data_IF_380790084867
#
_entry.id   IF_380790084867
#
_cell.length_a   1.000
_cell.length_b   1.000
_cell.length_c   1.000
_cell.angle_alpha   90.00
_cell.angle_beta   90.00
_cell.angle_gamma   90.00
#
_symmetry.space_group_name_H-M   'P 1'
#
loop_
_entity.id
_entity.type
_entity.pdbx_description
1 polymer ?
#
# COMPACT_ATOMS: atom_id res chain seq x y z
N UNK A 1 -2.35 -17.08 -20.09
CA UNK A 1 -0.69 -16.44 -19.96
C UNK A 1 0.10 -17.41 -20.01
N UNK A 2 1.03 -16.74 -20.97
CA UNK A 2 2.48 -17.32 -21.17
C UNK A 2 3.30 -16.41 -20.00
N UNK A 3 4.27 -16.85 -20.28
CA UNK A 3 5.87 -16.55 -19.64
C UNK A 3 5.86 -15.16 -19.23
N UNK A 4 6.18 -14.77 -20.65
CA UNK A 4 6.25 -13.16 -21.43
C UNK A 4 5.31 -12.36 -20.67
N UNK A 5 3.48 -12.60 -20.32
CA UNK A 5 2.82 -11.83 -20.15
C UNK A 5 2.38 -12.19 -18.59
N UNK A 6 3.06 -13.20 -17.99
CA UNK A 6 3.69 -13.25 -16.42
C UNK A 6 4.43 -12.25 -16.29
N UNK A 7 5.31 -12.16 -16.60
CA UNK A 7 6.79 -11.20 -16.38
C UNK A 7 6.14 -9.68 -16.73
N UNK A 8 5.81 -9.18 -17.77
CA UNK A 8 5.72 -7.76 -17.89
C UNK A 8 4.26 -7.43 -16.88
N UNK A 9 2.98 -8.04 -16.62
CA UNK A 9 2.05 -8.35 -15.90
C UNK A 9 2.72 -8.17 -14.48
N UNK A 10 4.20 -8.86 -13.84
CA UNK A 10 4.69 -8.57 -12.58
C UNK A 10 5.23 -7.20 -12.87
N UNK A 11 6.10 -6.83 -13.54
CA UNK A 11 6.88 -6.02 -14.04
C UNK A 11 6.22 -4.29 -13.75
N UNK A 12 4.87 -4.10 -14.23
CA UNK A 12 4.01 -3.60 -14.55
C UNK A 12 3.50 -3.22 -13.19
N UNK A 13 2.65 -3.94 -12.45
CA UNK A 13 2.52 -4.36 -10.71
C UNK A 13 3.59 -3.73 -10.14
N UNK A 14 4.57 -4.24 -10.16
CA UNK A 14 5.80 -3.60 -9.41
C UNK A 14 6.32 -2.05 -9.85
N UNK A 15 5.99 -1.45 -10.71
CA UNK A 15 6.10 0.23 -11.41
C UNK A 15 5.24 0.75 -10.80
N UNK A 16 3.82 -0.27 -10.73
CA UNK A 16 2.85 0.95 -9.80
C UNK A 16 3.18 0.58 -8.46
N UNK A 17 2.90 -0.12 -8.14
CA UNK A 17 3.30 -0.21 -6.20
C UNK A 17 4.18 0.40 -6.10
N UNK A 18 5.30 0.55 -6.61
CA UNK A 18 7.20 1.24 -6.25
C UNK A 18 6.60 3.17 -6.18
N UNK A 19 5.23 3.33 -7.34
CA UNK A 19 5.30 4.56 -7.48
C UNK A 19 4.47 5.21 -5.94
N UNK A 20 3.13 4.03 -5.44
CA UNK A 20 2.53 4.01 -3.88
C UNK A 20 3.70 4.47 -3.17
N UNK A 21 4.57 3.25 -2.92
CA UNK A 21 5.34 3.74 -1.74
C UNK A 21 6.75 4.93 -2.19
N UNK A 22 7.16 5.62 -3.14
CA UNK A 22 7.70 6.61 -3.38
C UNK A 22 6.60 7.70 -3.10
N UNK A 23 5.12 7.57 -3.33
CA UNK A 23 4.29 9.07 -2.63
C UNK A 23 4.32 8.59 -1.03
N UNK A 24 3.67 8.06 -0.47
CA UNK A 24 3.96 7.62 0.85
C UNK A 24 4.97 8.10 1.53
N UNK A 25 6.04 7.19 1.02
CA UNK A 25 7.18 8.15 1.59
C UNK A 25 7.56 9.82 2.05
N UNK A 26 7.14 10.32 0.70
CA UNK A 26 6.87 11.54 0.62
C UNK A 26 6.36 12.37 1.67
N UNK A 27 4.82 11.01 1.91
CA UNK A 27 3.51 11.63 2.58
C UNK A 27 4.08 11.75 4.06
N UNK A 28 4.91 10.81 4.29
CA UNK A 28 5.51 10.73 5.39
C UNK A 28 6.40 11.70 6.35
N UNK A 29 7.24 12.60 5.76
CA UNK A 29 7.75 13.69 5.77
C UNK A 29 7.46 14.85 6.15
N UNK A 30 6.06 14.91 5.11
CA UNK A 30 4.76 15.88 4.94
C UNK A 30 3.82 15.99 6.21
N UNK A 31 3.72 14.68 7.25
CA UNK A 31 2.84 14.92 7.77
C UNK A 31 3.80 14.42 9.31
N UNK A 32 3.50 15.38 10.02
CA UNK A 32 4.04 15.47 11.65
C UNK A 32 3.32 14.93 12.83
N UNK A 33 2.20 15.12 12.76
CA UNK A 33 1.28 14.65 13.66
C UNK A 33 1.88 13.12 14.18
N UNK A 34 1.98 12.64 15.31
CA UNK A 34 2.19 11.10 15.63
C UNK A 34 2.02 10.14 15.32
N UNK A 35 0.41 10.35 15.51
CA UNK A 35 -0.86 9.08 15.24
C UNK A 35 -0.72 9.29 13.29
N UNK A 36 -0.96 9.63 12.78
CA UNK A 36 -0.45 10.09 11.44
C UNK A 36 0.89 9.61 10.87
N UNK A 37 1.44 10.33 11.44
CA UNK A 37 3.14 9.65 10.85
C UNK A 37 3.51 7.97 11.31
N UNK A 38 2.92 7.93 12.38
CA UNK A 38 2.91 6.32 12.95
C UNK A 38 2.27 5.19 11.25
N UNK A 39 0.79 5.83 11.36
CA UNK A 39 0.25 4.98 10.47
C UNK A 39 1.22 4.84 8.67
N UNK A 40 1.62 6.16 8.44
CA UNK A 40 2.71 6.06 7.65
C UNK A 40 4.10 4.94 7.74
N UNK A 41 4.22 5.52 9.01
CA UNK A 41 5.62 4.13 8.78
C UNK A 41 5.57 2.84 8.47
N UNK A 42 4.01 2.69 9.37
CA UNK A 42 3.19 0.86 9.38
C UNK A 42 3.24 0.91 7.79
N UNK A 43 2.53 1.49 7.15
CA UNK A 43 2.49 1.33 5.45
C UNK A 43 3.38 0.91 4.86
N UNK A 44 4.63 1.82 4.99
CA UNK A 44 6.06 1.99 4.51
C UNK A 44 6.41 0.69 4.90
N UNK A 45 6.78 -0.17 5.48
CA UNK A 45 6.92 -1.13 6.05
C UNK A 45 6.40 -2.25 5.74
N UNK A 46 5.12 -2.20 5.50
CA UNK A 46 4.41 -3.19 4.79
C UNK A 46 5.06 -2.82 3.19
N UNK A 47 4.67 -1.91 2.49
CA UNK A 47 5.38 -1.84 1.16
C UNK A 47 6.63 -2.12 0.95
N UNK A 48 7.62 -2.03 1.93
CA UNK A 48 8.89 -2.68 2.01
C UNK A 48 8.78 -4.48 1.31
N UNK A 49 7.91 -5.02 2.21
CA UNK A 49 7.82 -6.41 1.71
C UNK A 49 7.40 -6.69 0.82
N UNK A 50 6.01 -5.68 0.53
CA UNK A 50 5.48 -6.12 -0.38
C UNK A 50 6.72 -6.02 -2.20
N UNK A 51 7.20 -4.83 -2.18
CA UNK A 51 8.11 -4.93 -2.98
C UNK A 51 9.30 -6.20 -3.22
N UNK A 52 9.86 -6.26 -1.96
CA UNK A 52 10.28 -7.34 -1.86
C UNK A 52 10.10 -9.18 -2.35
N UNK A 53 8.55 -8.87 -2.14
CA UNK A 53 7.81 -10.66 -2.36
C UNK A 53 8.18 -9.94 -4.26
N UNK A 54 7.92 -8.78 -5.05
CA UNK A 54 7.58 -8.55 -6.24
C UNK A 54 8.82 -9.17 -6.94
N UNK A 55 9.72 -8.09 -6.17
CA UNK A 55 11.22 -8.58 -6.93
C UNK A 55 11.31 -9.99 -6.96
N UNK A 56 11.04 -10.76 -6.08
CA UNK A 56 11.90 -12.25 -6.30
C UNK A 56 10.66 -12.98 -7.09
N UNK A 57 9.51 -12.60 -6.86
CA UNK A 57 8.61 -13.12 -8.31
C UNK A 57 9.14 -12.70 -9.68
N UNK A 58 9.37 -11.60 -10.09
CA UNK A 58 10.14 -11.06 -10.98
C UNK A 58 11.54 -11.99 -11.11
N UNK A 59 12.01 -12.06 -10.59
CA UNK A 59 13.71 -12.72 -10.95
C UNK A 59 12.88 -14.29 -11.27
N UNK A 60 11.95 -14.94 -10.44
CA UNK A 60 11.45 -16.40 -10.66
C UNK A 60 11.08 -16.49 -12.61
N UNK A 61 10.00 -15.14 -12.63
CA UNK A 61 9.94 -15.08 -13.81
C UNK A 61 10.98 -14.95 -14.80
N UNK A 62 12.59 -14.74 -14.97
CA UNK A 62 13.58 -14.33 -15.55
C UNK A 62 13.63 -12.80 -15.36
N UNK A 63 13.53 -12.17 -15.11
CA UNK A 63 13.23 -10.40 -15.41
C UNK A 63 14.09 -9.73 -14.62
N UNK A 64 14.24 -8.74 -14.53
CA UNK A 64 14.53 -7.78 -13.41
C UNK A 64 13.46 -6.75 -12.88
N UNK A 65 13.41 -6.21 -11.34
CA UNK A 65 12.86 -5.17 -11.19
C UNK A 65 13.49 -3.77 -11.52
N UNK A 66 12.16 -2.88 -11.36
CA UNK A 66 12.72 -1.35 -11.94
C UNK A 66 13.09 -0.81 -10.55
N UNK A 67 13.82 0.35 -11.09
CA UNK A 67 14.13 1.32 -9.70
C UNK A 67 12.53 2.02 -9.21
N UNK A 68 12.81 2.48 -8.05
CA UNK A 68 11.84 3.04 -7.55
C UNK A 68 11.62 4.36 -7.84
N UNK A 69 10.41 4.82 -8.78
CA UNK A 69 10.34 6.42 -9.38
C UNK A 69 10.10 7.47 -7.96
N UNK A 70 10.45 8.51 -9.11
CA UNK A 70 10.80 9.83 -7.88
C UNK A 70 8.67 9.89 -7.56
N UNK A 71 8.50 11.06 -6.31
CA UNK A 71 7.45 10.86 -6.12
C UNK A 71 6.63 11.92 -6.93
N UNK A 72 5.45 12.01 -6.95
CA UNK A 72 4.88 13.52 -7.51
C UNK A 72 4.92 14.88 -6.56
N UNK A 73 4.79 15.61 -6.90
CA UNK A 73 4.84 17.21 -5.90
C UNK A 73 3.48 16.54 -5.20
N UNK A 74 3.83 16.79 -3.54
CA UNK A 74 2.24 16.76 -2.62
C UNK A 74 1.77 18.32 -2.64
N UNK A 75 0.68 17.47 -2.61
CA UNK A 75 -0.75 18.99 -2.15
C UNK A 75 -0.12 19.47 -0.94
N UNK A 76 -0.54 20.79 -0.18
CA UNK A 76 -0.42 21.59 0.41
C UNK A 76 -1.18 20.78 1.61
N UNK A 77 -0.52 20.36 3.04
CA UNK A 77 -1.22 20.21 4.22
C UNK A 77 -1.27 18.75 4.42
N UNK A 78 -1.43 18.06 5.56
CA UNK A 78 -1.30 16.73 6.08
C UNK A 78 -2.72 16.41 5.36
N UNK A 79 -3.85 16.69 5.76
CA UNK A 79 -4.99 16.21 5.15
C UNK A 79 -5.37 16.21 3.65
N UNK A 80 -5.02 16.86 3.04
CA UNK A 80 -5.03 17.04 1.46
C UNK A 80 -3.55 15.48 1.43
N UNK A 81 -2.40 15.62 1.86
CA UNK A 81 -1.81 14.68 1.53
C UNK A 81 -2.46 13.19 1.60
N UNK A 82 -3.00 13.03 2.75
CA UNK A 82 -3.51 11.85 2.75
C UNK A 82 -5.08 11.39 2.07
N UNK A 83 -5.38 12.49 1.78
CA UNK A 83 -6.54 12.39 0.88
C UNK A 83 -6.34 12.23 -0.60
N UNK A 84 -5.21 12.66 -0.95
CA UNK A 84 -4.70 12.36 -2.23
C UNK A 84 -3.79 11.12 -2.21
N UNK A 85 -2.96 10.03 -1.44
CA UNK A 85 -3.00 8.74 -0.79
C UNK A 85 -4.16 8.05 -0.57
N UNK A 86 -5.18 8.36 -0.31
CA UNK A 86 -6.22 7.65 -0.55
C UNK A 86 -7.07 7.66 -1.45
N UNK A 87 -6.76 8.46 -2.34
CA UNK A 87 -7.49 8.29 -3.94
C UNK A 87 -6.35 7.61 -4.65
N UNK A 88 -5.18 7.83 -4.60
CA UNK A 88 -4.20 7.21 -5.12
C UNK A 88 -4.67 5.49 -4.80
N UNK A 89 -4.23 5.12 -3.99
CA UNK A 89 -4.70 3.93 -3.59
C UNK A 89 -6.02 3.23 -4.12
N UNK A 90 -7.34 3.86 -3.81
CA UNK A 90 -8.60 3.41 -4.73
C UNK A 90 -8.05 3.62 -5.74
N UNK A 91 -7.68 4.26 -6.74
CA UNK A 91 -7.65 4.08 -8.48
C UNK A 91 -6.59 2.69 -8.36
N UNK A 92 -5.58 2.98 -7.65
CA UNK A 92 -4.73 1.52 -7.93
C UNK A 92 -5.44 0.05 -7.70
N UNK A 93 -6.13 -0.31 -6.77
CA UNK A 93 -7.21 -1.07 -6.61
C UNK A 93 -8.54 -1.86 -7.28
N UNK A 94 -8.52 -0.57 -8.21
CA UNK A 94 -9.65 -0.20 -9.29
C UNK A 94 -9.34 -1.04 -10.43
N UNK A 95 -7.91 -0.33 -10.46
CA UNK A 95 -7.28 -1.15 -11.82
C UNK A 95 -6.24 -2.61 -11.95
N UNK A 96 -6.24 -2.79 -10.78
CA UNK A 96 -5.70 -4.47 -10.39
C UNK A 96 -6.57 -5.23 -9.89
N UNK A 97 -7.49 -4.90 -9.46
CA UNK A 97 -8.51 -6.00 -8.41
C UNK A 97 -8.85 -7.34 -10.08
N UNK A 98 -9.59 -6.43 -10.93
CA UNK A 98 -9.77 -7.12 -12.21
C UNK A 98 -8.42 -7.72 -12.71
N UNK A 99 -8.25 -7.42 -12.97
CA UNK A 99 -6.48 -8.15 -13.64
C UNK A 99 -5.78 -9.26 -13.29
N UNK A 100 -5.68 -8.92 -11.62
CA UNK A 100 -4.91 -9.99 -10.41
C UNK A 100 -5.95 -11.55 -10.01
N UNK A 101 -7.15 -11.34 -10.48
CA UNK A 101 -8.35 -12.50 -10.33
C UNK A 101 -8.47 -12.90 -11.68
N UNK A 102 -8.09 -12.33 -12.49
CA UNK A 102 -8.07 -12.84 -14.55
C UNK A 102 -6.79 -13.81 -14.31
N UNK A 103 -5.57 -13.80 -13.42
CA UNK A 103 -4.41 -14.42 -13.52
C UNK A 103 -4.62 -15.93 -13.37
N UNK A 104 -3.93 -16.52 -14.64
CA UNK A 104 -3.87 -17.49 -14.67
C UNK A 104 -2.88 -18.19 -13.65
N UNK A 105 -1.89 -17.64 -13.12
CA UNK A 105 -1.04 -18.22 -12.22
C UNK A 105 -0.73 -17.99 -10.97
N UNK A 106 -1.77 -19.36 -10.23
CA UNK A 106 -1.85 -18.86 -8.59
C UNK A 106 -1.24 -18.93 -7.89
N UNK A 107 0.12 -18.75 -7.50
CA UNK A 107 0.96 -18.36 -6.45
C UNK A 107 1.20 -17.04 -6.96
N UNK A 108 1.00 -16.39 -8.07
CA UNK A 108 1.46 -15.23 -8.14
C UNK A 108 0.15 -14.40 -7.79
N UNK A 109 -0.99 -14.76 -8.62
CA UNK A 109 -2.18 -14.64 -7.78
C UNK A 109 -2.32 -14.42 -6.69
N UNK A 110 -2.13 -14.99 -5.66
CA UNK A 110 -2.62 -15.35 -4.48
C UNK A 110 -1.56 -14.58 -3.16
N UNK A 111 -0.61 -14.16 -4.14
CA UNK A 111 0.33 -12.79 -3.65
C UNK A 111 -0.10 -11.55 -3.98
N UNK A 112 -0.20 -11.18 -4.79
CA UNK A 112 -1.15 -10.06 -4.89
C UNK A 112 -2.54 -9.93 -5.14
N UNK A 113 -3.08 -10.67 -4.64
CA UNK A 113 -4.52 -10.80 -4.03
C UNK A 113 -4.24 -9.89 -2.42
N UNK A 114 -3.07 -10.47 -1.69
CA UNK A 114 -2.64 -10.52 -0.22
C UNK A 114 -2.17 -8.92 -0.48
N UNK A 115 -1.69 -8.25 -1.50
CA UNK A 115 -1.24 -7.03 -1.51
C UNK A 115 -1.97 -6.22 -1.85
N UNK A 116 -3.14 -6.40 -2.50
CA UNK A 116 -4.61 -5.54 -2.95
C UNK A 116 -4.84 -5.57 -1.55
N UNK A 117 -5.49 -7.04 -0.64
CA UNK A 117 -6.48 -6.51 0.75
C UNK A 117 -5.75 -5.60 1.54
N UNK A 118 -3.82 -5.66 1.41
CA UNK A 118 -3.13 -4.23 2.65
C UNK A 118 -3.55 -3.14 2.13
N UNK A 119 -3.49 -3.19 0.42
CA UNK A 119 -3.62 -1.85 -0.06
C UNK A 119 -4.68 -0.94 0.57
N UNK A 120 -5.72 -1.79 0.44
CA UNK A 120 -7.61 -1.52 0.79
C UNK A 120 -7.25 -1.08 2.01
N UNK A 121 -6.41 -1.76 2.95
CA UNK A 121 -6.45 -1.42 4.39
C UNK A 121 -5.23 0.17 4.45
N UNK A 122 -4.69 0.30 3.95
CA UNK A 122 -3.93 1.81 3.95
C UNK A 122 -4.70 2.55 3.03
N UNK A 123 -5.61 2.14 2.37
CA UNK A 123 -6.52 3.68 1.91
C UNK A 123 -7.43 3.94 3.14
N UNK A 124 -7.70 2.87 3.90
CA UNK A 124 -9.19 2.97 4.70
C UNK A 124 -8.38 4.12 5.73
N UNK A 125 -6.99 3.85 6.40
CA UNK A 125 -6.47 4.65 7.11
C UNK A 125 -6.01 6.24 6.69
N UNK A 126 -5.57 6.32 5.18
CA UNK A 126 -5.46 7.16 4.21
C UNK A 126 -6.44 8.24 4.38
N UNK A 127 -7.71 7.79 3.86
CA UNK A 127 -9.45 8.50 4.36
C UNK A 127 -9.57 8.64 5.39
N UNK A 128 -9.42 8.06 6.47
CA UNK A 128 -9.26 8.02 7.71
C UNK A 128 -8.20 9.34 8.20
N UNK A 129 -6.96 9.66 7.99
CA UNK A 129 -6.63 10.56 8.12
C UNK A 129 -6.98 12.25 7.70
N UNK A 130 -7.71 11.96 6.34
CA UNK A 130 -8.11 12.98 5.83
C UNK A 130 -9.55 13.74 6.35
N UNK A 131 -10.09 12.43 6.79
CA UNK A 131 -11.13 12.93 7.63
C UNK A 131 -11.14 13.23 9.15
N UNK A 132 -9.58 13.31 9.44
CA UNK A 132 -9.06 14.10 10.97
C UNK A 132 -9.32 12.95 11.96
N UNK A 133 -9.01 11.37 11.57
CA UNK A 133 -9.09 10.68 12.82
C UNK A 133 -7.44 10.64 13.46
N UNK A 134 -7.13 10.31 14.30
CA UNK A 134 -5.93 10.23 14.98
C UNK A 134 -5.41 8.73 15.17
N UNK A 135 -6.36 7.70 15.69
CA UNK A 135 -6.13 6.59 16.36
C UNK A 135 -6.24 5.79 15.26
N UNK A 136 -5.32 5.74 13.91
CA UNK A 136 -5.51 5.50 12.94
C UNK A 136 -5.24 3.98 12.76
N UNK A 137 -4.73 3.42 13.23
CA UNK A 137 -4.15 2.00 13.70
C UNK A 137 -4.80 1.02 14.89
N UNK A 138 -5.38 1.81 15.42
CA UNK A 138 -6.34 0.80 16.46
C UNK A 138 -7.95 1.17 15.71
N UNK A 139 -8.12 1.98 14.75
CA UNK A 139 -9.96 1.77 14.67
C UNK A 139 -9.63 0.07 13.75
N UNK A 140 -11.27 0.17 14.12
CA UNK A 140 -12.01 -0.98 13.20
C UNK A 140 -12.13 -0.66 12.01
N UNK A 141 -12.45 -1.57 10.83
CA UNK A 141 -12.98 -1.24 9.51
C UNK A 141 -13.88 -0.55 9.36
N UNK A 142 -15.28 -0.40 10.43
CA UNK A 142 -16.10 0.47 10.31
C UNK A 142 -15.58 2.07 11.25
N UNK A 143 -14.35 2.05 11.14
CA UNK A 143 -14.04 3.90 11.32
C UNK A 143 -14.02 3.73 13.05
N UNK A 144 -14.66 2.48 14.08
CA UNK A 144 -14.98 2.53 14.91
C UNK A 144 -13.40 2.56 16.00
N UNK A 145 -13.35 3.44 17.46
CA UNK A 145 -12.18 3.61 17.81
C UNK A 145 -12.12 1.82 18.63
N UNK A 146 -10.68 1.52 19.34
CA UNK A 146 -10.77 0.16 20.29
C UNK A 146 -10.97 0.47 21.48
N UNK A 147 -11.08 1.84 21.68
CA UNK A 147 -11.34 2.05 23.68
C UNK A 147 -10.70 1.54 24.11
N UNK A 148 -10.39 2.25 25.39
CA UNK A 148 -9.84 1.90 26.56
C UNK A 148 -8.13 1.40 26.65
N UNK A 149 -7.43 2.02 25.31
CA UNK A 149 -6.06 2.16 25.49
C UNK A 149 -5.30 0.61 25.46
N UNK A 150 -5.84 -0.09 25.57
CA UNK A 150 -5.22 -1.29 25.74
C UNK A 150 -4.97 -2.14 24.19
N UNK A 151 -3.43 -1.63 24.13
CA UNK A 151 -2.85 -3.16 22.86
C UNK A 151 -3.03 -4.13 22.65
N UNK A 152 -3.44 -3.88 21.63
CA UNK A 152 -3.83 -5.58 20.92
C UNK A 152 -2.71 -6.91 21.12
N UNK A 153 -2.61 -8.04 21.53
CA UNK A 153 -1.98 -8.48 21.91
C UNK A 153 -1.03 -8.92 20.77
N UNK A 154 -0.86 -8.60 19.73
CA UNK A 154 0.08 -9.26 18.60
C UNK A 154 1.03 -8.19 18.69
N UNK A 155 0.88 -6.85 19.22
CA UNK A 155 2.27 -5.89 19.36
C UNK A 155 2.51 -6.41 20.97
N UNK A 156 2.60 -7.39 21.56
CA UNK A 156 2.81 -7.68 22.78
C UNK A 156 3.64 -9.10 23.50
N UNK A 157 3.71 -9.79 21.94
CA UNK A 157 4.28 -10.71 21.73
C UNK A 157 5.79 -10.53 21.09
#
# INVERSE_FOLDING_TARGET
MNASDRLALLQEFYREKAALFARHQAGAEAVSAYDANNAYQYVLAREDAHLDWLRRAIGEAGGAAGEVPAPPPLPSGAAAVAGDDARAASEFLARWQPRVRAMSHARDRKMLELVLGEVAEHQRFFSQAAGGSADLLGRRPDGAGTGGGVLPRRWVE
#
